data_IF_600612666422
#
_entry.id   IF_600612666422
#
_cell.length_a   1.000
_cell.length_b   1.000
_cell.length_c   1.000
_cell.angle_alpha   90.00
_cell.angle_beta   90.00
_cell.angle_gamma   90.00
#
_symmetry.space_group_name_H-M   'P 1'
#
loop_
_entity.id
_entity.type
_entity.pdbx_description
1 polymer ?
#
# COMPACT_ATOMS: atom_id res chain seq x y z
N UNK A 1 -2.44 1.75 -11.88
CA UNK A 1 -1.26 0.88 -12.78
C UNK A 1 -1.78 -0.87 -12.97
N UNK A 2 -1.07 -1.21 -14.40
CA UNK A 2 -1.57 -1.92 -14.61
C UNK A 2 -0.24 -3.37 -15.22
N UNK A 3 -0.60 -4.53 -15.32
CA UNK A 3 0.51 -5.38 -15.13
C UNK A 3 0.31 -6.32 -16.54
N UNK A 4 1.25 -6.16 -17.63
CA UNK A 4 1.02 -6.40 -19.09
C UNK A 4 1.92 -7.51 -18.91
N UNK A 5 1.69 -8.71 -20.02
CA UNK A 5 2.47 -9.31 -20.69
C UNK A 5 2.79 -9.43 -21.89
N UNK A 6 4.00 -9.03 -22.26
CA UNK A 6 5.07 -8.41 -23.38
C UNK A 6 4.56 -9.41 -24.71
N UNK A 7 4.35 -10.93 -24.48
CA UNK A 7 4.72 -11.94 -25.32
C UNK A 7 3.24 -11.61 -26.30
N UNK A 8 2.37 -11.60 -25.28
CA UNK A 8 0.83 -11.51 -25.74
C UNK A 8 0.22 -10.69 -25.79
N UNK A 9 0.65 -9.48 -25.24
CA UNK A 9 -0.03 -8.76 -24.75
C UNK A 9 -1.44 -8.11 -24.66
N UNK A 10 -1.51 -8.89 -23.34
CA UNK A 10 -2.88 -9.54 -22.49
C UNK A 10 -2.53 -8.16 -21.08
N UNK A 11 -3.74 -8.13 -20.34
CA UNK A 11 -3.35 -6.98 -19.07
C UNK A 11 -3.92 -8.27 -18.39
N UNK A 12 -2.79 -8.53 -17.58
CA UNK A 12 -3.15 -9.61 -16.20
C UNK A 12 -3.81 -8.93 -14.93
N UNK A 13 -3.33 -8.20 -14.74
CA UNK A 13 -4.49 -6.79 -13.97
C UNK A 13 -4.06 -5.84 -13.90
N UNK A 14 -5.19 -5.61 -13.26
CA UNK A 14 -4.77 -3.89 -13.54
C UNK A 14 -6.07 -2.80 -11.88
N UNK A 15 -5.81 -1.82 -11.52
CA UNK A 15 -5.90 -1.48 -10.45
C UNK A 15 -6.06 0.06 -10.98
N UNK A 16 -6.77 0.71 -10.02
CA UNK A 16 -7.23 2.63 -9.89
C UNK A 16 -7.67 2.32 -8.56
N UNK A 17 -7.11 2.60 -7.80
CA UNK A 17 -7.23 2.85 -6.47
C UNK A 17 -7.09 4.33 -5.56
N UNK A 18 -7.66 4.97 -4.91
CA UNK A 18 -7.67 6.28 -4.58
C UNK A 18 -7.19 5.35 -2.64
N UNK A 19 -6.43 5.97 -2.30
CA UNK A 19 -6.34 5.87 -0.82
C UNK A 19 -6.12 7.31 0.23
N UNK A 20 -7.58 7.50 0.57
CA UNK A 20 -7.39 8.96 1.95
C UNK A 20 -6.86 8.56 3.37
N UNK A 21 -5.76 9.31 3.38
CA UNK A 21 -5.50 8.63 5.10
C UNK A 21 -6.48 9.51 5.84
N UNK A 22 -7.93 10.43 5.42
CA UNK A 22 -8.86 10.80 6.27
C UNK A 22 -9.56 9.78 6.54
N UNK A 23 -9.29 8.57 5.50
CA UNK A 23 -10.63 7.65 6.09
C UNK A 23 -10.11 6.80 7.06
N UNK A 24 -11.01 6.74 8.57
CA UNK A 24 -10.62 5.68 9.72
C UNK A 24 -9.77 4.40 9.02
N UNK A 25 -10.53 3.60 8.39
CA UNK A 25 -10.61 2.28 7.55
C UNK A 25 -8.40 2.46 6.68
N UNK A 26 -9.05 3.32 6.05
CA UNK A 26 -7.04 3.09 5.35
C UNK A 26 -6.26 3.84 6.56
N UNK A 27 -6.96 4.77 7.61
CA UNK A 27 -5.47 5.11 8.28
C UNK A 27 -5.37 3.66 9.82
N UNK A 28 -6.01 3.23 9.89
CA UNK A 28 -6.08 2.14 10.72
C UNK A 28 -5.32 1.22 9.87
N UNK A 29 -5.45 0.80 8.31
CA UNK A 29 -4.45 0.08 8.07
C UNK A 29 -3.05 0.37 7.53
N UNK A 30 -3.14 1.31 7.17
CA UNK A 30 -1.52 1.90 7.44
C UNK A 30 -0.87 1.93 8.48
N UNK A 31 -1.42 2.31 9.97
CA UNK A 31 -0.64 1.94 10.81
C UNK A 31 -0.32 0.27 11.24
N UNK A 32 -0.85 -0.05 10.88
CA UNK A 32 -1.23 -1.45 11.29
C UNK A 32 -0.02 -2.38 10.26
N UNK A 33 -0.04 -1.52 9.14
CA UNK A 33 1.09 -1.89 8.05
C UNK A 33 2.47 -1.39 8.76
N UNK A 34 2.80 0.05 9.14
CA UNK A 34 4.08 0.48 9.95
C UNK A 34 4.35 -0.48 10.80
N UNK A 35 3.54 -0.82 11.99
CA UNK A 35 3.68 -1.97 13.19
C UNK A 35 4.75 -3.32 12.37
N UNK A 36 4.00 -3.48 11.53
CA UNK A 36 4.33 -5.08 10.65
C UNK A 36 5.53 -4.77 9.82
N UNK A 37 5.76 -3.63 9.45
CA UNK A 37 6.68 -3.70 8.06
C UNK A 37 7.69 -2.10 8.47
N UNK A 38 8.15 -1.81 8.75
CA UNK A 38 8.55 -0.60 8.84
C UNK A 38 9.64 -0.59 10.36
N UNK A 39 9.37 -1.25 11.81
CA UNK A 39 10.43 -1.58 12.37
C UNK A 39 9.45 -1.63 13.83
N UNK A 40 9.79 -2.64 14.64
CA UNK A 40 10.01 -2.73 16.29
C UNK A 40 10.61 -0.70 16.98
N UNK A 41 9.38 -0.58 17.67
CA UNK A 41 9.55 0.23 18.78
C UNK A 41 9.67 1.45 18.09
N UNK A 42 8.61 2.18 17.71
CA UNK A 42 7.92 3.32 18.71
C UNK A 42 5.89 4.12 18.28
N UNK A 43 5.82 4.12 19.41
CA UNK A 43 4.28 4.81 18.52
C UNK A 43 4.70 6.20 17.76
N UNK A 44 5.65 6.71 17.81
CA UNK A 44 5.50 7.68 16.61
C UNK A 44 5.75 7.17 15.42
N UNK A 45 6.01 6.27 15.10
CA UNK A 45 5.60 5.93 13.66
C UNK A 45 4.15 5.21 12.84
N UNK A 46 3.76 5.14 13.78
CA UNK A 46 2.27 5.17 13.96
C UNK A 46 1.36 6.31 13.29
N UNK A 47 2.23 7.25 14.21
CA UNK A 47 1.52 8.97 13.42
C UNK A 47 2.45 9.13 12.44
N UNK A 48 3.77 8.94 12.59
CA UNK A 48 4.79 8.80 11.11
C UNK A 48 4.48 8.58 10.13
N UNK A 49 3.51 7.83 9.80
CA UNK A 49 3.11 6.87 8.32
C UNK A 49 2.10 7.67 7.53
N UNK A 50 1.03 8.68 8.62
CA UNK A 50 0.37 9.45 7.60
C UNK A 50 1.18 10.48 7.95
N UNK A 51 1.93 11.07 8.02
CA UNK A 51 2.52 12.68 8.16
C UNK A 51 3.85 12.31 6.98
N UNK A 52 4.22 11.27 6.85
CA UNK A 52 5.27 10.92 5.55
C UNK A 52 4.68 10.84 4.17
N UNK A 53 4.65 11.38 3.15
CA UNK A 53 3.73 10.89 1.93
C UNK A 53 4.92 9.53 1.24
N UNK A 54 5.93 9.89 1.79
CA UNK A 54 7.09 8.44 1.22
C UNK A 54 6.54 7.19 1.87
N UNK A 55 6.36 7.18 3.21
CA UNK A 55 5.83 6.10 4.31
C UNK A 55 4.47 6.18 4.18
N UNK A 56 3.30 6.90 3.76
CA UNK A 56 2.58 6.57 3.01
C UNK A 56 2.53 5.31 1.68
N UNK A 57 3.15 5.67 0.83
CA UNK A 57 3.02 5.32 -0.69
C UNK A 57 3.67 3.94 -0.42
N UNK A 58 4.45 3.66 0.56
CA UNK A 58 4.70 2.35 0.86
C UNK A 58 3.75 1.44 0.96
N UNK A 59 2.80 2.10 2.40
CA UNK A 59 1.66 1.15 2.70
C UNK A 59 0.49 1.02 1.66
N UNK A 60 0.28 1.76 0.18
CA UNK A 60 -0.14 2.18 -0.48
C UNK A 60 0.34 1.23 -1.76
N UNK A 61 1.29 0.88 -1.77
CA UNK A 61 1.74 0.39 -3.05
C UNK A 61 1.93 -0.93 -2.32
N UNK A 62 2.17 -1.50 -0.81
CA UNK A 62 1.73 -2.74 -0.72
C UNK A 62 0.41 -3.36 -0.85
N UNK A 63 -0.44 -2.71 -0.23
CA UNK A 63 -2.07 -2.70 -0.26
C UNK A 63 -2.16 -3.32 -1.94
N UNK A 64 -1.83 -2.73 -2.81
CA UNK A 64 -2.10 -3.11 -4.08
C UNK A 64 -1.67 -4.05 -4.84
N UNK A 65 -0.07 -4.33 -4.15
CA UNK A 65 0.29 -5.68 -4.50
C UNK A 65 -0.09 -6.63 -4.23
N UNK A 66 -0.59 -6.23 -2.85
CA UNK A 66 -1.68 -7.95 -2.41
C UNK A 66 -2.76 -8.26 -3.04
N UNK A 67 -3.27 -7.29 -4.18
CA UNK A 67 -4.04 -7.82 -4.99
C UNK A 67 -3.75 -8.41 -6.35
N UNK A 68 -2.26 -8.42 -6.15
CA UNK A 68 -1.88 -9.51 -7.43
C UNK A 68 -2.55 -10.74 -7.50
N UNK A 69 -2.33 -11.49 -8.95
CA UNK A 69 -3.00 -12.44 -8.84
C UNK A 69 -1.84 -14.03 -8.40
N UNK A 70 -2.15 -14.60 -7.86
CA UNK A 70 -0.59 -15.78 -7.73
C UNK A 70 -0.84 -16.04 -9.18
N UNK A 71 0.94 -16.49 -8.92
CA UNK A 71 1.52 -17.11 -10.72
C UNK A 71 0.60 -18.40 -10.88
#
# INVERSE_FOLDING_TARGET
MKLVDTRDHRIWWAADEIFDAGRPEVSNAARQFAKKHISQSTADDSIAILASPTRFARYTLHSLFETLPTR
#
